data_IF_676942268546
#
_entry.id   IF_676942268546
#
_cell.length_a   1.000
_cell.length_b   1.000
_cell.length_c   1.000
_cell.angle_alpha   90.00
_cell.angle_beta   90.00
_cell.angle_gamma   90.00
#
_symmetry.space_group_name_H-M   'P 1'
#
loop_
_entity.id
_entity.type
_entity.pdbx_description
1 polymer ?
#
# COMPACT_ATOMS: atom_id res chain seq x y z
N UNK A 1 15.96 32.94 23.59
CA UNK A 1 14.91 33.67 24.81
C UNK A 1 14.66 34.57 23.55
N UNK A 2 13.36 34.54 23.07
CA UNK A 2 12.73 35.34 23.00
C UNK A 2 11.04 34.69 22.95
N UNK A 3 9.83 34.80 24.27
CA UNK A 3 9.09 34.21 23.93
C UNK A 3 7.66 35.36 23.43
N UNK A 4 7.48 34.62 22.58
CA UNK A 4 6.10 35.41 21.63
C UNK A 4 4.69 34.53 21.93
N UNK A 5 3.73 35.00 23.18
CA UNK A 5 2.51 34.54 23.82
C UNK A 5 1.49 34.90 22.72
N UNK A 6 1.17 33.80 21.96
CA UNK A 6 -0.23 34.09 21.31
C UNK A 6 -0.91 32.67 21.96
N UNK A 7 -2.01 32.78 22.45
CA UNK A 7 -2.92 31.93 23.41
C UNK A 7 -3.27 30.44 22.11
N UNK A 8 -2.36 29.78 22.04
CA UNK A 8 -2.76 28.65 21.33
C UNK A 8 -2.15 27.28 22.12
N UNK A 9 -3.01 26.59 22.32
CA UNK A 9 -2.40 25.33 23.32
C UNK A 9 -1.91 24.74 22.75
N UNK A 10 -0.32 24.30 22.89
CA UNK A 10 0.58 23.80 22.22
C UNK A 10 0.71 22.16 23.05
N UNK A 11 -0.35 21.48 21.92
CA UNK A 11 -0.61 19.84 22.26
C UNK A 11 1.04 19.45 22.11
N UNK A 12 1.47 18.97 22.67
CA UNK A 12 2.68 18.35 23.29
C UNK A 12 2.71 17.33 22.45
N UNK A 13 3.03 17.14 20.65
CA UNK A 13 3.28 15.99 19.71
C UNK A 13 4.34 15.11 20.51
N UNK A 14 4.45 13.96 21.27
CA UNK A 14 5.18 12.85 21.71
C UNK A 14 6.16 13.09 20.22
N UNK A 15 7.28 13.55 20.82
CA UNK A 15 8.47 13.14 19.90
C UNK A 15 8.46 11.51 19.16
N UNK A 16 8.44 11.78 18.35
CA UNK A 16 8.43 10.04 17.85
C UNK A 16 10.14 9.48 17.69
N UNK A 17 9.62 8.89 18.94
CA UNK A 17 11.27 8.40 18.79
C UNK A 17 11.20 7.22 17.98
N UNK A 18 12.24 7.42 17.12
CA UNK A 18 12.57 6.60 15.93
C UNK A 18 12.76 4.93 16.63
N UNK A 19 11.25 4.61 16.81
CA UNK A 19 11.82 3.14 16.93
C UNK A 19 12.50 2.41 15.90
N UNK A 20 14.52 2.12 16.47
CA UNK A 20 15.39 1.42 15.50
C UNK A 20 14.56 0.55 14.77
N UNK A 21 14.72 0.23 14.01
CA UNK A 21 13.92 -0.53 13.03
C UNK A 21 13.79 -1.77 13.79
N UNK A 22 12.32 -2.25 14.33
CA UNK A 22 11.99 -2.85 14.94
C UNK A 22 12.70 -4.48 14.42
N UNK A 23 13.27 -5.03 15.26
CA UNK A 23 13.69 -6.62 14.33
C UNK A 23 12.31 -7.02 14.09
N UNK A 24 12.42 -7.54 12.77
CA UNK A 24 11.48 -8.30 11.89
C UNK A 24 10.83 -8.77 12.94
N UNK A 25 9.66 -8.73 13.62
CA UNK A 25 8.13 -8.84 14.51
C UNK A 25 8.05 -10.24 13.28
N UNK A 26 8.31 -11.00 13.00
CA UNK A 26 7.35 -12.20 12.88
C UNK A 26 6.59 -12.10 13.19
N UNK A 27 5.02 -11.93 13.14
CA UNK A 27 3.79 -11.97 13.16
C UNK A 27 3.34 -13.00 13.03
N UNK A 28 3.80 -14.00 14.39
CA UNK A 28 3.30 -15.35 14.31
C UNK A 28 1.97 -15.21 14.11
N UNK A 29 1.99 -16.24 12.65
CA UNK A 29 0.89 -17.11 11.90
C UNK A 29 1.83 -18.54 12.20
N UNK A 30 1.44 -19.14 13.15
CA UNK A 30 1.91 -20.63 13.07
C UNK A 30 2.30 -20.94 11.44
N UNK A 31 3.65 -20.85 11.23
CA UNK A 31 4.29 -21.29 10.29
C UNK A 31 3.68 -22.36 9.66
N UNK A 32 3.81 -22.80 8.29
CA UNK A 32 3.36 -24.07 8.19
C UNK A 32 4.58 -24.64 7.98
N UNK A 33 4.41 -26.11 8.38
CA UNK A 33 6.07 -27.13 8.77
C UNK A 33 6.45 -26.47 7.37
N UNK A 34 7.78 -25.97 7.62
CA UNK A 34 9.20 -25.56 6.88
C UNK A 34 8.81 -26.83 5.69
N UNK A 35 8.68 -25.96 4.09
CA UNK A 35 8.79 -26.99 2.97
C UNK A 35 10.37 -27.04 2.57
N UNK A 36 10.90 -27.88 2.78
CA UNK A 36 12.30 -28.23 1.95
C UNK A 36 12.55 -28.34 0.50
N UNK A 37 13.74 -28.08 0.13
CA UNK A 37 14.26 -28.05 -1.09
C UNK A 37 13.72 -29.11 -1.97
N UNK A 38 13.20 -29.71 -2.83
CA UNK A 38 12.88 -30.80 -3.51
C UNK A 38 11.44 -31.42 -2.99
N UNK A 39 11.02 -30.69 -2.29
CA UNK A 39 9.70 -31.34 -2.00
C UNK A 39 8.66 -30.49 -3.23
N UNK A 40 7.60 -31.06 -3.74
CA UNK A 40 6.54 -30.38 -4.08
C UNK A 40 5.61 -29.51 -4.05
N UNK A 41 5.30 -28.66 -4.68
CA UNK A 41 4.53 -27.26 -4.40
C UNK A 41 3.78 -27.34 -5.37
N UNK A 42 1.84 -27.11 -4.70
CA UNK A 42 0.69 -26.59 -5.34
C UNK A 42 0.65 -25.48 -5.56
N UNK A 43 0.39 -24.77 -6.71
CA UNK A 43 0.36 -23.94 -7.26
C UNK A 43 -1.61 -24.21 -7.53
N UNK A 44 -2.58 -23.48 -6.99
CA UNK A 44 -4.07 -23.00 -7.08
C UNK A 44 -3.99 -21.69 -7.50
N UNK A 45 -3.75 -21.28 -9.03
CA UNK A 45 -3.81 -19.82 -9.49
C UNK A 45 -5.37 -19.47 -10.25
N UNK A 46 -6.04 -18.99 -9.82
CA UNK A 46 -7.24 -17.95 -10.62
C UNK A 46 -6.51 -17.45 -11.59
N UNK A 47 -7.63 -18.05 -12.70
CA UNK A 47 -7.64 -18.04 -13.84
C UNK A 47 -8.69 -17.86 -14.45
N UNK A 48 -8.59 -16.28 -15.59
CA UNK A 48 -10.32 -16.21 -15.88
C UNK A 48 -9.99 -14.76 -17.00
N UNK A 49 -10.12 -14.53 -17.59
CA UNK A 49 -10.00 -13.76 -19.62
C UNK A 49 -11.10 -12.87 -19.38
N UNK A 50 -11.37 -11.65 -18.74
CA UNK A 50 -12.96 -11.26 -19.13
C UNK A 50 -12.67 -10.58 -20.42
N UNK A 51 -12.07 -10.53 -21.18
CA UNK A 51 -12.27 -10.59 -22.90
C UNK A 51 -12.71 -11.26 -23.57
N UNK A 52 -12.92 -12.65 -23.10
CA UNK A 52 -13.23 -13.76 -23.47
C UNK A 52 -14.64 -14.05 -23.37
N UNK A 53 -15.66 -14.23 -23.77
CA UNK A 53 -17.11 -14.33 -23.12
C UNK A 53 -17.05 -15.96 -22.64
N UNK A 54 -16.50 -16.63 -23.53
CA UNK A 54 -16.15 -18.07 -22.87
C UNK A 54 -15.43 -18.54 -21.87
N UNK A 55 -14.95 -17.19 -20.82
CA UNK A 55 -14.05 -17.49 -20.30
C UNK A 55 -14.89 -18.12 -18.81
N UNK A 56 -14.78 -18.83 -18.20
CA UNK A 56 -15.31 -18.92 -16.65
C UNK A 56 -14.27 -18.92 -15.56
N UNK A 57 -14.50 -17.93 -14.57
CA UNK A 57 -13.28 -17.67 -13.23
C UNK A 57 -13.40 -19.47 -12.80
N UNK A 58 -11.95 -19.90 -13.06
CA UNK A 58 -11.40 -21.08 -11.95
C UNK A 58 -10.25 -21.00 -11.21
N UNK A 59 -9.87 -22.23 -10.51
CA UNK A 59 -8.53 -22.40 -10.11
C UNK A 59 -7.92 -23.07 -10.70
N UNK A 60 -6.87 -22.91 -11.61
CA UNK A 60 -6.07 -24.13 -12.11
C UNK A 60 -4.99 -24.83 -11.05
N UNK A 61 -4.35 -25.66 -11.25
CA UNK A 61 -3.48 -26.20 -10.39
C UNK A 61 -2.07 -26.26 -11.27
N UNK A 62 -1.34 -26.27 -10.97
CA UNK A 62 0.39 -26.34 -11.48
C UNK A 62 1.09 -26.96 -10.50
N UNK A 63 2.02 -28.08 -10.74
CA UNK A 63 3.17 -28.37 -9.38
C UNK A 63 4.25 -28.11 -9.66
N UNK A 64 5.14 -27.53 -8.67
CA UNK A 64 6.70 -27.01 -8.87
C UNK A 64 7.42 -27.68 -7.89
N UNK A 65 9.02 -28.00 -7.97
CA UNK A 65 9.51 -28.68 -6.75
C UNK A 65 10.03 -27.60 -6.43
N UNK A 66 10.19 -27.33 -5.26
CA UNK A 66 10.82 -26.28 -4.34
C UNK A 66 11.98 -25.91 -4.54
N UNK A 67 13.09 -24.84 -5.08
CA UNK A 67 14.36 -25.05 -5.23
C UNK A 67 14.50 -23.60 -4.01
N UNK A 68 16.15 -23.72 -3.80
CA UNK A 68 16.41 -22.51 -2.90
C UNK A 68 16.01 -21.40 -3.34
N UNK A 69 15.86 -20.30 -2.55
CA UNK A 69 15.70 -19.01 -2.63
C UNK A 69 14.50 -18.65 -3.83
N UNK A 70 13.84 -20.05 -4.00
CA UNK A 70 12.07 -19.86 -5.22
C UNK A 70 11.09 -18.35 -4.53
N UNK A 71 11.12 -17.41 -5.02
CA UNK A 71 9.76 -16.60 -4.48
C UNK A 71 8.63 -17.14 -5.45
N UNK A 72 7.62 -16.42 -4.77
CA UNK A 72 6.42 -16.68 -5.78
C UNK A 72 6.22 -16.27 -7.22
N UNK A 73 7.27 -15.08 -7.64
CA UNK A 73 7.54 -14.84 -8.59
C UNK A 73 7.92 -15.35 -9.57
N UNK A 74 9.37 -16.19 -8.88
CA UNK A 74 10.19 -16.83 -9.72
C UNK A 74 9.40 -18.16 -10.17
N UNK A 75 8.43 -18.88 -8.95
CA UNK A 75 7.26 -20.21 -9.26
C UNK A 75 6.15 -19.47 -10.56
N UNK A 76 5.93 -18.33 -10.46
CA UNK A 76 5.02 -17.80 -11.24
C UNK A 76 5.99 -17.87 -12.91
N UNK A 77 6.47 -16.62 -13.04
CA UNK A 77 7.65 -17.27 -13.99
C UNK A 77 7.65 -18.88 -14.71
N UNK A 78 8.30 -19.23 -13.78
CA UNK A 78 8.45 -20.70 -14.43
C UNK A 78 7.47 -21.94 -15.15
N UNK A 79 5.99 -21.29 -14.35
CA UNK A 79 5.04 -21.90 -14.99
C UNK A 79 4.36 -21.45 -15.91
N UNK A 80 4.43 -19.78 -16.41
CA UNK A 80 4.48 -18.99 -17.60
C UNK A 80 5.52 -19.43 -18.76
N UNK A 81 6.63 -19.84 -18.84
CA UNK A 81 7.90 -20.27 -19.07
C UNK A 81 7.45 -21.13 -20.11
N UNK A 82 7.48 -22.54 -18.72
CA UNK A 82 7.22 -24.07 -18.84
C UNK A 82 5.98 -24.60 -19.14
N UNK A 83 4.88 -24.47 -18.35
CA UNK A 83 3.55 -25.44 -18.35
C UNK A 83 2.66 -24.25 -18.96
N UNK A 84 2.54 -23.55 -19.02
CA UNK A 84 1.41 -22.20 -19.47
C UNK A 84 1.47 -20.96 -20.00
N UNK A 85 2.09 -20.60 -21.33
CA UNK A 85 2.29 -19.14 -21.65
C UNK A 85 1.18 -18.51 -21.68
N UNK A 86 0.06 -18.76 -21.15
CA UNK A 86 -1.34 -18.39 -21.16
C UNK A 86 -1.42 -17.41 -20.16
N UNK A 87 -0.70 -17.73 -18.69
CA UNK A 87 -1.24 -17.23 -17.42
C UNK A 87 -0.32 -15.56 -17.48
N UNK A 88 -1.51 -14.78 -17.28
CA UNK A 88 -1.14 -13.16 -17.13
C UNK A 88 -0.82 -12.84 -15.33
N UNK A 89 0.07 -12.43 -15.50
CA UNK A 89 0.46 -11.57 -14.33
C UNK A 89 1.36 -11.11 -14.38
N UNK A 90 1.44 -9.52 -13.30
CA UNK A 90 2.23 -8.34 -13.53
C UNK A 90 3.94 -8.32 -13.29
N UNK A 91 4.94 -8.11 -13.19
CA UNK A 91 6.15 -7.23 -12.42
C UNK A 91 7.12 -6.69 -13.21
N UNK A 92 7.68 -5.71 -12.54
CA UNK A 92 8.81 -4.99 -13.05
C UNK A 92 10.09 -5.01 -12.53
N UNK A 93 10.03 -4.66 -11.32
CA UNK A 93 11.63 -4.82 -10.23
C UNK A 93 12.39 -5.69 -9.94
N UNK A 94 11.21 -6.71 -9.87
CA UNK A 94 11.69 -8.17 -8.77
C UNK A 94 11.85 -7.96 -7.51
N UNK A 95 12.09 -6.65 -7.18
CA UNK A 95 12.63 -5.97 -6.02
C UNK A 95 11.58 -5.78 -4.65
N UNK A 96 10.46 -5.70 -4.84
CA UNK A 96 9.48 -5.01 -3.90
C UNK A 96 9.94 -3.44 -3.81
N UNK A 97 10.01 -3.06 -5.15
CA UNK A 97 9.83 -1.47 -5.03
C UNK A 97 9.24 -1.02 -5.87
N UNK A 98 8.18 -1.71 -7.22
CA UNK A 98 7.44 -0.95 -8.26
C UNK A 98 5.91 -1.58 -7.89
N UNK A 99 5.94 -2.41 -7.04
CA UNK A 99 4.03 -2.73 -6.29
C UNK A 99 3.17 -3.71 -7.53
N UNK A 100 3.82 -3.75 -8.73
CA UNK A 100 3.21 -4.39 -10.06
C UNK A 100 3.09 -6.00 -9.71
N UNK A 101 3.32 -6.67 -8.55
CA UNK A 101 3.16 -8.15 -8.63
C UNK A 101 2.59 -8.08 -7.42
N UNK A 102 1.55 -7.42 -6.95
CA UNK A 102 0.73 -7.48 -5.52
C UNK A 102 -0.44 -8.30 -6.43
N UNK A 103 -0.86 -9.48 -5.66
CA UNK A 103 -1.86 -10.12 -5.26
C UNK A 103 -2.12 -10.92 -4.08
N UNK A 104 -3.02 -11.56 -4.46
CA UNK A 104 -3.55 -12.53 -3.38
C UNK A 104 -2.63 -13.72 -2.70
N UNK A 105 -2.31 -13.75 -2.10
CA UNK A 105 -1.44 -15.23 -1.62
C UNK A 105 -2.25 -15.75 -0.47
N UNK A 106 -2.43 -17.11 -0.32
CA UNK A 106 -3.48 -17.85 0.80
C UNK A 106 -4.23 -16.87 1.25
N UNK A 107 -4.94 -15.74 0.70
CA UNK A 107 -6.12 -15.32 1.04
C UNK A 107 -6.12 -13.81 1.73
N UNK A 108 -4.02 -13.77 1.57
CA UNK A 108 -3.92 -12.38 2.31
C UNK A 108 -3.11 -11.85 1.16
N UNK A 109 -3.13 -10.08 0.93
CA UNK A 109 -2.80 -9.05 -0.08
C UNK A 109 -1.02 -9.48 0.10
N UNK A 110 -0.26 -9.37 -1.27
CA UNK A 110 1.72 -9.21 -0.48
C UNK A 110 2.04 -9.67 -1.80
N UNK A 111 3.34 -9.20 -2.06
CA UNK A 111 4.21 -9.04 -3.44
C UNK A 111 4.70 -10.48 -3.75
N UNK A 112 4.36 -10.71 -4.47
CA UNK A 112 4.88 -12.44 -4.96
C UNK A 112 6.68 -11.98 -5.33
N UNK A 113 7.47 -11.34 -5.63
CA UNK A 113 8.49 -10.94 -5.82
C UNK A 113 9.23 -10.66 -4.32
N UNK A 114 8.64 -10.86 -3.17
CA UNK A 114 9.16 -10.71 -1.93
C UNK A 114 8.45 -11.76 -1.07
N UNK A 115 7.87 -12.61 -1.11
CA UNK A 115 7.21 -13.56 -0.41
C UNK A 115 8.33 -14.87 -1.44
N UNK A 116 8.50 -16.13 -0.04
CA UNK A 116 8.89 -17.27 -0.56
C UNK A 116 8.15 -18.54 -0.78
N UNK A 117 7.92 -19.10 -1.45
CA UNK A 117 7.29 -20.17 -1.63
C UNK A 117 7.37 -21.38 -0.48
N UNK A 118 8.21 -21.73 0.16
CA UNK A 118 8.72 -22.12 1.32
C UNK A 118 8.06 -21.44 2.82
N UNK A 119 7.86 -20.19 2.72
CA UNK A 119 7.32 -19.77 4.00
C UNK A 119 5.69 -19.40 3.67
N UNK A 120 5.24 -19.83 2.73
CA UNK A 120 3.64 -19.84 2.51
C UNK A 120 2.75 -21.60 2.47
N UNK A 121 3.81 -22.44 2.42
CA UNK A 121 3.41 -23.71 2.43
C UNK A 121 3.20 -24.52 1.12
N UNK A 122 3.43 -25.85 1.47
CA UNK A 122 3.32 -26.97 -0.06
C UNK A 122 1.57 -26.29 -0.81
N UNK A 123 0.88 -25.94 -0.60
CA UNK A 123 -0.12 -25.54 -1.44
C UNK A 123 -0.35 -24.38 -0.97
N UNK A 124 -0.51 -23.62 -2.38
CA UNK A 124 -0.34 -21.93 -2.61
C UNK A 124 -1.25 -21.50 -3.33
N UNK A 125 -2.45 -21.22 -3.02
CA UNK A 125 -3.42 -20.21 -3.27
C UNK A 125 -3.09 -18.46 -3.85
N UNK A 126 -3.30 -18.39 -4.96
CA UNK A 126 -2.74 -17.46 -5.75
C UNK A 126 -4.03 -16.33 -6.31
N UNK A 127 -4.40 -15.48 -6.21
CA UNK A 127 -5.77 -14.69 -6.82
C UNK A 127 -5.28 -13.08 -7.22
N UNK A 128 -6.08 -12.54 -8.14
CA UNK A 128 -5.97 -10.80 -8.23
C UNK A 128 -6.48 -10.29 -6.90
N UNK A 129 -5.96 -9.09 -6.97
CA UNK A 129 -6.18 -8.07 -6.16
C UNK A 129 -7.79 -7.31 -6.42
N UNK A 130 -8.93 -7.85 -5.42
CA UNK A 130 -9.89 -7.11 -5.28
C UNK A 130 -10.35 -5.72 -4.98
N UNK A 131 -11.27 -5.34 -5.27
CA UNK A 131 -11.38 -3.26 -5.47
C UNK A 131 -10.98 -3.10 -6.97
N UNK A 132 -10.49 -3.56 -7.31
CA UNK A 132 -8.99 -3.27 -8.83
C UNK A 132 -10.16 -4.12 -10.26
N UNK A 133 -9.95 -2.67 -11.08
CA UNK A 133 -10.44 -3.53 -11.99
C UNK A 133 -9.48 -4.90 -13.13
N UNK A 134 -10.50 -6.26 -13.33
CA UNK A 134 -9.54 -7.30 -13.22
C UNK A 134 -9.19 -7.21 -14.82
N UNK A 135 -7.74 -7.52 -15.40
CA UNK A 135 -7.54 -7.49 -16.91
C UNK A 135 -7.53 -8.38 -17.28
N UNK A 136 -6.81 -9.62 -16.42
CA UNK A 136 -6.99 -11.07 -16.42
C UNK A 136 -6.01 -11.50 -15.39
N UNK A 137 -6.15 -12.82 -15.25
CA UNK A 137 -6.12 -13.94 -14.11
C UNK A 137 -5.51 -13.43 -12.74
N UNK A 138 -4.07 -12.86 -12.63
CA UNK A 138 -3.81 -12.21 -11.64
C UNK A 138 -3.67 -10.86 -11.89
N UNK A 139 -3.54 -10.19 -13.01
CA UNK A 139 -3.25 -9.30 -13.53
C UNK A 139 -4.25 -8.20 -13.09
N UNK A 140 -3.97 -6.42 -12.72
CA UNK A 140 -5.04 -5.85 -12.13
C UNK A 140 -4.89 -4.18 -12.55
N UNK A 141 -5.61 -3.65 -12.60
CA UNK A 141 -5.23 -2.21 -13.42
C UNK A 141 -5.17 -0.95 -12.20
N UNK A 142 -4.55 -1.32 -11.14
CA UNK A 142 -4.26 -0.78 -10.46
C UNK A 142 -3.92 1.41 -10.45
N UNK A 143 -3.21 0.99 -11.52
CA UNK A 143 -3.10 2.78 -11.90
C UNK A 143 -4.35 3.66 -12.15
N UNK A 144 -5.43 2.84 -12.95
CA UNK A 144 -6.85 3.61 -13.07
C UNK A 144 -7.51 3.85 -11.40
N UNK A 145 -7.44 3.33 -10.47
CA UNK A 145 -7.55 3.59 -8.82
C UNK A 145 -6.76 4.25 -8.32
N UNK A 146 -5.46 4.08 -8.86
CA UNK A 146 -4.55 5.22 -7.72
C UNK A 146 -4.52 6.85 -8.75
N UNK A 147 -4.60 7.17 -10.22
CA UNK A 147 -4.98 8.20 -10.49
C UNK A 147 -5.77 8.62 -10.37
N UNK A 148 -7.46 8.13 -10.24
CA UNK A 148 -8.35 8.87 -10.21
C UNK A 148 -8.48 9.42 -8.21
N UNK A 149 -7.67 8.34 -7.62
CA UNK A 149 -8.00 8.75 -6.10
C UNK A 149 -6.52 10.16 -6.30
N UNK A 150 -5.33 10.06 -6.74
CA UNK A 150 -4.20 10.75 -6.84
C UNK A 150 -4.96 12.50 -7.45
N UNK A 151 -5.70 12.55 -8.35
CA UNK A 151 -6.15 13.47 -9.04
C UNK A 151 -7.44 13.91 -7.38
N UNK A 152 -8.29 13.46 -7.22
CA UNK A 152 -9.23 14.28 -6.16
C UNK A 152 -8.60 14.51 -4.83
N UNK A 153 -7.28 13.98 -4.49
CA UNK A 153 -7.23 14.42 -3.21
C UNK A 153 -5.77 15.79 -3.77
N UNK A 154 -5.45 15.49 -5.03
CA UNK A 154 -4.79 16.87 -5.52
C UNK A 154 -3.58 16.25 -4.78
N UNK A 155 -3.14 14.95 -4.93
CA UNK A 155 -1.33 14.50 -4.62
C UNK A 155 -0.50 14.64 -4.66
N UNK A 156 -0.38 16.22 -4.36
CA UNK A 156 1.23 17.17 -4.68
C UNK A 156 1.46 17.93 -3.74
N UNK A 157 2.04 18.62 -3.63
CA UNK A 157 2.56 19.75 -2.38
C UNK A 157 2.22 20.97 -3.63
N UNK A 158 1.24 21.79 -2.92
CA UNK A 158 0.62 23.06 -3.03
C UNK A 158 1.78 23.91 -2.52
N UNK A 159 2.48 24.58 -3.68
CA UNK A 159 3.36 25.63 -2.76
C UNK A 159 3.28 27.46 -3.44
N UNK A 160 3.44 28.26 -2.69
CA UNK A 160 3.07 29.50 -3.09
C UNK A 160 4.16 30.09 -4.37
N UNK A 161 4.94 29.57 -4.56
CA UNK A 161 6.19 29.77 -5.39
C UNK A 161 6.48 29.12 -7.08
N UNK A 162 5.32 29.27 -7.96
CA UNK A 162 5.69 28.53 -9.37
C UNK A 162 6.47 28.45 -10.38
N UNK A 163 7.49 29.74 -9.86
CA UNK A 163 9.24 29.55 -10.60
C UNK A 163 9.89 28.99 -9.83
N UNK A 164 10.80 27.79 -10.03
CA UNK A 164 12.15 27.38 -9.33
C UNK A 164 12.95 28.34 -9.81
N UNK A 165 14.07 29.26 -8.83
CA UNK A 165 15.44 29.72 -8.96
C UNK A 165 16.27 28.88 -8.48
N UNK A 166 16.79 28.22 -9.94
CA UNK A 166 18.13 27.11 -9.58
C UNK A 166 19.21 28.32 -9.35
N UNK A 167 19.57 29.13 -9.03
CA UNK A 167 20.55 30.01 -8.82
C UNK A 167 20.41 30.21 -6.68
N UNK A 168 19.26 29.68 -6.35
CA UNK A 168 19.07 30.13 -4.79
C UNK A 168 19.20 28.20 -4.29
N UNK A 169 19.83 28.13 -3.45
CA UNK A 169 19.91 26.65 -2.29
C UNK A 169 18.60 26.77 -2.25
N UNK A 170 18.23 25.46 -1.92
CA UNK A 170 16.90 25.04 -1.54
C UNK A 170 16.98 25.20 0.12
N UNK A 171 15.92 25.42 0.36
CA UNK A 171 15.33 25.49 1.99
C UNK A 171 16.00 24.30 2.69
N UNK A 172 15.88 24.64 3.75
CA UNK A 172 16.62 23.48 5.07
C UNK A 172 15.59 23.27 5.56
N UNK A 173 15.23 21.62 5.14
CA UNK A 173 14.06 21.12 6.22
C UNK A 173 14.44 20.75 7.69
N UNK A 174 13.59 20.72 8.15
CA UNK A 174 14.28 19.93 9.78
C UNK A 174 14.87 18.53 9.57
N UNK A 175 15.01 18.22 10.64
CA UNK A 175 15.65 16.48 10.17
C UNK A 175 14.74 15.24 10.25
N UNK A 176 14.22 15.25 11.73
CA UNK A 176 13.25 14.98 12.30
C UNK A 176 11.94 14.83 11.27
N UNK A 177 11.57 16.29 10.98
CA UNK A 177 10.54 16.02 10.06
C UNK A 177 10.59 16.07 8.38
N UNK A 178 11.75 15.67 8.01
CA UNK A 178 12.12 15.34 6.57
C UNK A 178 12.13 13.70 6.59
N UNK A 179 12.55 12.78 7.89
CA UNK A 179 12.40 11.53 7.93
C UNK A 179 10.79 10.79 8.03
N UNK A 180 10.34 12.07 8.65
CA UNK A 180 8.89 11.83 9.03
C UNK A 180 8.43 11.62 7.15
N UNK A 181 8.60 12.40 6.50
CA UNK A 181 7.74 12.98 5.69
C UNK A 181 8.36 11.76 4.58
N UNK A 182 9.50 11.25 4.86
CA UNK A 182 10.28 10.11 3.58
C UNK A 182 9.86 8.97 3.87
N UNK A 183 9.97 8.31 5.40
CA UNK A 183 8.57 7.50 5.73
C UNK A 183 7.62 7.34 4.86
N UNK A 184 6.62 8.25 4.94
CA UNK A 184 5.43 8.19 4.45
C UNK A 184 5.49 8.26 2.90
N UNK A 185 6.55 8.44 1.55
CA UNK A 185 6.80 8.67 0.53
C UNK A 185 7.32 7.25 0.38
N UNK A 186 7.96 6.36 1.13
CA UNK A 186 8.01 5.03 1.23
C UNK A 186 7.00 3.85 0.13
N UNK A 187 5.73 4.35 0.45
CA UNK A 187 4.73 4.15 -0.38
C UNK A 187 5.02 3.72 -2.04
N UNK A 188 4.66 2.36 -2.12
CA UNK A 188 5.27 1.91 -3.63
C UNK A 188 3.53 1.95 -4.05
N UNK A 189 2.16 2.41 -3.62
CA UNK A 189 1.29 2.13 -4.54
C UNK A 189 0.61 0.92 -4.95
N UNK A 190 0.95 -0.51 -4.04
CA UNK A 190 0.97 -1.18 -4.62
C UNK A 190 -0.52 -2.17 -4.78
N UNK A 191 -1.05 -0.98 -3.74
CA UNK A 191 -2.65 -1.35 -3.81
C UNK A 191 -3.45 -2.83 -2.65
N UNK A 192 -1.99 -3.46 -1.83
CA UNK A 192 -2.17 -4.22 -0.92
C UNK A 192 -3.64 -3.54 0.62
N UNK A 193 -3.29 -2.76 0.61
CA UNK A 193 -4.25 -1.85 2.11
C UNK A 193 -5.29 -1.41 1.63
N UNK A 194 -5.52 -1.43 0.31
CA UNK A 194 -6.79 -1.08 -0.55
C UNK A 194 -8.07 -2.38 -0.66
N UNK A 195 -6.64 -3.62 -0.98
CA UNK A 195 -7.85 -4.50 -1.16
C UNK A 195 -7.69 -5.53 0.08
N UNK A 196 -6.89 -4.97 1.14
CA UNK A 196 -7.16 -5.50 2.41
C UNK A 196 -8.52 -5.02 3.13
N UNK A 197 -9.02 -3.66 2.68
CA UNK A 197 -9.90 -2.83 3.37
C UNK A 197 -11.23 -2.79 3.01
N UNK A 198 -12.05 -3.25 4.29
CA UNK A 198 -13.14 -3.51 4.47
C UNK A 198 -14.19 -2.26 3.87
N UNK A 199 -13.88 -0.89 4.01
CA UNK A 199 -14.73 -0.50 3.79
C UNK A 199 -14.18 0.08 1.81
N UNK A 200 -12.79 -0.03 1.18
CA UNK A 200 -13.02 0.00 0.21
C UNK A 200 -13.70 -1.42 -0.60
N UNK A 201 -13.71 -2.36 0.17
CA UNK A 201 -14.96 -3.37 -0.72
C UNK A 201 -16.37 -3.31 -0.74
N UNK A 202 -16.75 -2.35 -0.08
CA UNK A 202 -17.68 -2.09 0.09
C UNK A 202 -18.26 -0.44 -0.58
N UNK A 203 -17.20 0.34 -0.40
CA UNK A 203 -16.79 1.82 -1.22
C UNK A 203 -16.47 2.24 -2.35
N UNK A 204 -16.49 2.20 -3.42
CA UNK A 204 -15.42 2.26 -4.41
C UNK A 204 -15.09 3.79 -4.49
N UNK A 205 -16.13 5.00 -3.61
CA UNK A 205 -15.67 6.20 -3.68
C UNK A 205 -14.37 6.29 -2.45
N UNK A 206 -14.34 5.36 -1.89
CA UNK A 206 -13.48 5.37 -0.57
C UNK A 206 -12.44 5.80 -0.86
N UNK A 207 -10.84 6.56 -0.11
CA UNK A 207 -9.77 7.26 -0.84
C UNK A 207 -8.73 5.56 -0.27
N UNK A 208 -8.84 5.05 1.10
CA UNK A 208 -8.66 3.94 1.09
C UNK A 208 -7.14 4.35 2.17
N UNK A 209 -6.47 3.40 2.51
CA UNK A 209 -5.20 3.78 3.23
C UNK A 209 -4.18 4.53 2.94
N UNK A 210 -3.88 4.41 1.72
CA UNK A 210 -2.88 5.01 0.92
C UNK A 210 -3.13 6.24 0.51
N UNK A 211 -4.59 7.01 0.27
CA UNK A 211 -4.87 8.13 0.40
C UNK A 211 -5.05 8.77 1.70
N UNK A 212 -5.35 8.24 2.52
CA UNK A 212 -4.72 8.98 3.85
C UNK A 212 -3.78 9.34 4.19
N UNK A 213 -2.77 8.26 3.83
CA UNK A 213 -1.01 8.34 3.89
C UNK A 213 -0.48 9.46 2.96
N UNK A 214 -1.12 9.57 1.91
CA UNK A 214 -0.76 10.96 1.09
C UNK A 214 -1.29 12.18 1.25
N UNK A 215 -2.11 12.31 2.11
CA UNK A 215 -2.70 13.21 2.94
C UNK A 215 -1.87 14.13 3.93
N UNK A 216 -1.43 12.85 4.95
CA UNK A 216 -0.50 13.01 5.75
C UNK A 216 1.10 13.67 5.75
N UNK A 217 1.48 12.89 4.42
CA UNK A 217 2.72 13.47 4.04
C UNK A 217 2.85 14.55 3.15
N UNK A 218 1.64 14.96 2.54
CA UNK A 218 1.46 16.44 2.50
C UNK A 218 0.82 17.30 3.71
N UNK A 219 0.45 17.11 4.28
CA UNK A 219 -0.06 18.27 6.10
C UNK A 219 1.17 17.94 6.54
N UNK A 220 2.50 16.96 6.98
CA UNK A 220 3.50 17.28 7.31
C UNK A 220 4.76 18.31 6.82
N UNK A 221 4.23 18.49 5.25
CA UNK A 221 5.35 19.13 4.13
C UNK A 221 5.36 20.93 4.75
N UNK A 222 6.04 21.33 5.24
CA UNK A 222 5.88 22.74 5.70
C UNK A 222 6.25 23.82 4.52
N UNK A 223 6.04 23.09 3.13
CA UNK A 223 5.87 23.54 1.85
C UNK A 223 4.46 23.66 1.21
N UNK A 224 4.08 23.00 1.69
CA UNK A 224 2.67 22.95 1.19
C UNK A 224 1.61 23.90 2.24
N UNK A 225 1.06 24.54 1.42
CA UNK A 225 0.35 25.60 1.88
C UNK A 225 -0.98 25.61 2.14
N UNK A 226 -1.36 24.43 1.89
CA UNK A 226 -2.99 23.91 2.79
C UNK A 226 -3.41 23.99 4.19
N UNK A 227 -4.34 24.79 4.31
CA UNK A 227 -4.42 24.19 5.91
C UNK A 227 -5.80 23.27 6.26
N UNK A 228 -5.75 22.96 7.50
CA UNK A 228 -6.33 21.64 7.74
C UNK A 228 -7.79 22.09 7.03
N UNK A 229 -8.27 23.18 6.82
CA UNK A 229 -9.85 23.77 6.51
C UNK A 229 -9.85 22.97 4.73
N UNK A 230 -8.83 23.23 4.29
CA UNK A 230 -8.64 23.09 2.79
C UNK A 230 -8.66 21.36 2.46
N UNK A 231 -7.81 20.93 3.72
CA UNK A 231 -8.14 19.17 3.45
C UNK A 231 -9.20 18.90 4.20
N UNK A 232 -10.02 19.55 5.08
CA UNK A 232 -11.38 18.97 5.69
C UNK A 232 -12.38 18.86 3.71
N UNK A 233 -12.26 19.99 3.53
CA UNK A 233 -13.24 20.06 2.20
C UNK A 233 -12.97 18.49 1.21
N UNK A 234 -11.69 18.08 1.00
CA UNK A 234 -10.75 16.90 0.36
C UNK A 234 -11.70 15.59 0.75
N UNK A 235 -11.65 15.44 2.13
CA UNK A 235 -11.36 14.33 2.98
C UNK A 235 -11.70 14.11 4.48
N UNK A 236 -12.56 15.14 4.37
CA UNK A 236 -13.69 15.10 5.60
C UNK A 236 -14.96 14.48 5.78
N UNK A 237 -15.19 13.81 4.78
CA UNK A 237 -16.75 13.18 4.09
C UNK A 237 -15.94 11.05 4.87
N UNK A 238 -17.18 10.77 4.17
CA UNK A 238 -17.64 9.36 4.57
C UNK A 238 -16.70 8.50 3.09
N UNK A 239 -16.60 9.46 2.22
CA UNK A 239 -15.51 8.51 0.89
C UNK A 239 -13.90 9.14 1.25
N UNK A 240 -13.72 9.88 2.51
CA UNK A 240 -12.67 10.49 3.17
C UNK A 240 -12.31 9.93 4.25
N UNK A 241 -11.51 10.09 5.43
CA UNK A 241 -10.78 9.80 6.69
C UNK A 241 -12.01 8.96 7.65
N UNK A 242 -13.68 10.03 7.68
CA UNK A 242 -14.61 9.37 8.01
C UNK A 242 -15.18 8.01 7.95
N UNK A 243 -15.25 7.31 6.93
CA UNK A 243 -15.43 6.16 6.23
C UNK A 243 -14.77 5.12 6.63
N UNK A 244 -13.16 5.27 7.22
CA UNK A 244 -12.49 4.09 7.84
C UNK A 244 -13.00 4.01 9.08
N UNK A 245 -13.36 2.73 9.14
CA UNK A 245 -14.02 1.31 10.26
C UNK A 245 -12.85 1.03 10.74
N UNK A 246 -11.37 1.80 10.89
CA UNK A 246 -10.53 1.43 11.66
C UNK A 246 -10.03 0.11 12.14
N UNK A 247 -10.37 -0.98 11.01
CA UNK A 247 -10.11 -2.79 10.97
C UNK A 247 -9.09 -2.59 11.20
N UNK A 248 -7.76 -1.82 10.19
CA UNK A 248 -6.35 -2.45 10.46
C UNK A 248 -6.06 -3.08 9.47
N UNK A 249 -6.92 -3.61 8.90
CA UNK A 249 -6.36 -5.09 7.50
C UNK A 249 -5.38 -4.00 6.45
N UNK A 250 -5.30 -2.78 6.17
CA UNK A 250 -4.00 -2.31 5.63
C UNK A 250 -3.12 -2.06 6.47
N UNK A 251 -3.10 -1.98 7.86
CA UNK A 251 -1.55 -1.97 7.90
C UNK A 251 -0.83 -2.97 8.04
N UNK A 252 -1.99 -4.34 8.10
CA UNK A 252 -1.36 -5.91 8.73
C UNK A 252 -0.34 -6.02 7.04
N UNK A 253 -1.02 -5.47 6.38
CA UNK A 253 -0.62 -6.17 4.65
C UNK A 253 0.28 -5.29 4.16
N UNK A 254 0.86 -4.09 4.63
CA UNK A 254 1.47 -2.99 4.06
C UNK A 254 3.17 -3.90 3.60
N UNK A 255 3.54 -3.99 2.28
CA UNK A 255 4.62 -4.52 2.40
C UNK A 255 6.16 -3.55 2.31
N UNK A 256 5.68 -2.35 2.64
CA UNK A 256 7.06 -1.30 3.38
C UNK A 256 6.64 -1.34 5.05
N UNK A 257 5.82 -1.74 5.45
CA UNK A 257 5.27 -1.56 6.82
C UNK A 257 5.19 -0.21 7.59
N UNK A 258 4.73 0.87 6.64
CA UNK A 258 4.28 1.96 6.55
C UNK A 258 3.23 2.37 8.37
N UNK A 259 3.57 3.46 8.98
CA UNK A 259 3.03 3.87 9.72
C UNK A 259 1.40 4.27 9.63
N UNK A 260 0.50 3.37 8.85
CA UNK A 260 -0.83 3.38 8.39
C UNK A 260 -1.92 4.14 9.56
N UNK A 261 -1.64 2.96 10.41
CA UNK A 261 -2.37 3.25 11.73
C UNK A 261 -2.09 4.72 12.45
N UNK A 262 -1.23 5.15 12.89
CA UNK A 262 -0.72 6.35 13.20
C UNK A 262 -1.28 7.67 12.31
N UNK A 263 -0.83 7.35 10.85
CA UNK A 263 -1.28 8.64 10.05
C UNK A 263 -3.02 8.55 10.02
N UNK A 264 -3.59 7.14 9.98
CA UNK A 264 -5.60 7.39 10.06
C UNK A 264 -5.55 8.14 11.32
N UNK A 265 -5.15 7.52 12.17
CA UNK A 265 -5.35 8.59 13.62
C UNK A 265 -5.10 9.73 13.78
N UNK A 266 -3.76 10.39 13.00
CA UNK A 266 -3.46 12.21 13.39
C UNK A 266 -4.36 12.52 12.36
N UNK A 267 -4.89 12.20 10.88
CA UNK A 267 -5.35 13.05 10.50
C UNK A 267 -6.99 13.11 10.39
N UNK A 268 -7.57 12.02 11.33
CA UNK A 268 -8.98 11.42 11.99
C UNK A 268 -9.50 12.94 12.75
N UNK A 269 -8.20 13.02 13.95
CA UNK A 269 -7.86 14.10 15.10
C UNK A 269 -8.14 15.85 14.39
N UNK A 270 -7.14 15.78 13.32
CA UNK A 270 -7.42 16.63 12.59
C UNK A 270 -8.59 17.19 11.61
N UNK A 271 -9.25 16.42 11.03
CA UNK A 271 -10.55 16.68 10.63
C UNK A 271 -11.40 16.88 11.24
N UNK A 272 -11.76 16.03 12.27
CA UNK A 272 -12.68 16.41 13.43
C UNK A 272 -12.28 17.30 14.33
N UNK A 273 -11.25 18.05 14.66
CA UNK A 273 -11.11 19.17 15.28
C UNK A 273 -11.52 20.51 14.03
N UNK A 274 -11.93 20.51 13.19
CA UNK A 274 -11.86 21.24 11.79
C UNK A 274 -13.45 21.15 11.96
N UNK A 275 -13.81 20.22 11.47
CA UNK A 275 -15.90 20.29 11.81
C UNK A 275 -16.38 20.48 12.90
N UNK A 276 -15.77 20.84 13.84
CA UNK A 276 -16.00 21.30 15.10
C UNK A 276 -15.93 22.65 15.29
N UNK A 277 -15.42 23.41 13.96
CA UNK A 277 -15.36 25.18 14.33
C UNK A 277 -16.70 25.72 13.56
#
# INVERSE_FOLDING_TARGET
MTKTTDGGTVINVMPYQAAGAPASTTKSTTAPAGVRNGQMLRFNVMRFNPADPASVPHLQTYELEQTDGMTLFIALNEIREKLDPSLQFDFVCRAGICGSCAMVINGRPGLACRTLAKDVGPEITLAPLPVFELIGDLSVNTGKWMRAMSERLEAWCHIKQQEVDLTRLEERMDPELAEQIFELDRCIECGCCVSACGTARMRSDFIGAVGINKIARFRLDPRDTRTDADYYEVIGDDSGVFGCMSLLGCHDVCPKDLPLQTQIAFIRRKMVAEGMK
#
